data_IF_846103766214
#
_entry.id   IF_846103766214
#
_cell.length_a   1.000
_cell.length_b   1.000
_cell.length_c   1.000
_cell.angle_alpha   90.00
_cell.angle_beta   90.00
_cell.angle_gamma   90.00
#
_symmetry.space_group_name_H-M   'P 1'
#
loop_
_entity.id
_entity.type
_entity.pdbx_description
1 polymer ?
#
# COMPACT_ATOMS: atom_id res chain seq x y z
N UNK A 1 -14.27 2.93 16.28
CA UNK A 1 -14.59 1.27 15.92
C UNK A 1 -13.15 0.58 15.29
N UNK A 2 -12.60 -0.22 15.84
CA UNK A 2 -11.58 -1.05 15.10
C UNK A 2 -11.89 -1.76 13.95
N UNK A 3 -11.02 -1.61 12.63
CA UNK A 3 -11.29 -2.55 11.62
C UNK A 3 -10.10 -3.53 12.05
N UNK A 4 -10.42 -4.59 11.19
CA UNK A 4 -9.06 -5.72 10.94
C UNK A 4 -9.72 -6.36 9.77
N UNK A 5 -8.05 -6.97 8.92
CA UNK A 5 -8.25 -7.43 7.76
C UNK A 5 -8.65 -9.34 8.03
N UNK A 6 -9.42 -9.18 7.04
CA UNK A 6 -10.43 -10.09 6.70
C UNK A 6 -9.32 -11.12 6.20
N UNK A 7 -9.63 -12.38 6.10
CA UNK A 7 -8.48 -13.38 5.48
C UNK A 7 -7.60 -13.02 3.91
N UNK A 8 -8.77 -12.35 3.38
CA UNK A 8 -8.01 -12.42 1.68
C UNK A 8 -6.83 -11.15 2.13
N UNK A 9 -7.04 -10.44 2.62
CA UNK A 9 -6.55 -8.92 3.15
C UNK A 9 -5.24 -9.47 3.81
N UNK A 10 -5.23 -10.58 4.32
CA UNK A 10 -4.65 -11.07 5.82
C UNK A 10 -3.20 -12.06 4.64
N UNK A 11 -4.16 -12.56 3.44
CA UNK A 11 -2.87 -13.18 2.99
C UNK A 11 -1.92 -12.66 2.09
N UNK A 12 -2.64 -11.40 2.06
CA UNK A 12 -1.47 -10.62 1.07
C UNK A 12 -0.56 -9.92 1.74
N UNK A 13 -1.45 -9.65 2.80
CA UNK A 13 -0.23 -8.55 4.19
C UNK A 13 0.98 -9.57 4.52
N UNK A 14 0.82 -10.42 4.50
CA UNK A 14 1.66 -11.79 4.51
C UNK A 14 2.33 -12.40 4.28
N UNK A 15 2.64 -11.95 2.84
CA UNK A 15 3.31 -12.08 1.93
C UNK A 15 4.44 -10.62 1.81
N UNK A 16 4.35 -9.72 2.59
CA UNK A 16 4.96 -8.32 3.30
C UNK A 16 5.95 -8.53 3.71
N UNK A 17 7.16 -7.53 4.09
CA UNK A 17 7.76 -7.62 4.80
C UNK A 17 7.67 -7.15 6.51
N UNK A 18 7.98 -7.48 7.40
CA UNK A 18 7.29 -7.08 8.84
C UNK A 18 7.04 -6.07 9.30
N UNK A 19 8.13 -5.03 8.92
CA UNK A 19 7.46 -3.71 9.18
C UNK A 19 6.25 -3.42 8.28
N UNK A 20 5.70 -3.50 7.14
CA UNK A 20 4.64 -3.15 6.26
C UNK A 20 4.00 -3.99 6.90
N UNK A 21 3.52 -5.46 7.50
CA UNK A 21 2.82 -5.97 8.14
C UNK A 21 2.51 -5.04 9.55
N UNK A 22 3.39 -4.82 10.35
CA UNK A 22 3.22 -3.87 11.71
C UNK A 22 2.23 -2.84 11.26
N UNK A 23 3.11 -2.16 10.27
CA UNK A 23 2.66 -1.10 10.01
C UNK A 23 0.89 -0.98 9.24
N UNK A 24 0.52 -1.32 8.88
CA UNK A 24 -0.30 -1.64 8.31
C UNK A 24 -1.84 -2.55 9.33
N UNK A 25 -1.28 -3.50 10.11
CA UNK A 25 -2.17 -3.72 10.73
C UNK A 25 -2.47 -2.77 12.43
N UNK A 26 -1.44 -1.94 12.67
CA UNK A 26 -1.81 -0.70 12.87
C UNK A 26 -2.69 0.11 12.48
N UNK A 27 -2.49 0.47 11.33
CA UNK A 27 -3.35 1.48 10.55
C UNK A 27 -4.50 1.26 10.77
N UNK A 28 -4.95 -0.11 9.96
CA UNK A 28 -6.29 -0.73 9.72
C UNK A 28 -6.86 -0.96 11.17
N UNK A 29 -6.45 -0.66 12.47
CA UNK A 29 -6.85 -0.78 14.09
C UNK A 29 -7.38 1.04 14.33
N UNK A 30 -6.96 1.91 13.39
CA UNK A 30 -7.10 3.22 14.27
C UNK A 30 -7.71 4.35 13.10
N UNK A 31 -7.63 3.65 11.84
CA UNK A 31 -7.97 4.39 10.73
C UNK A 31 -10.05 4.05 10.95
N UNK A 32 -10.98 5.28 10.59
CA UNK A 32 -11.96 5.83 10.44
C UNK A 32 -12.93 4.98 9.29
N UNK A 33 -11.93 4.62 8.39
CA UNK A 33 -12.22 4.50 6.91
C UNK A 33 -11.88 2.52 6.50
N UNK A 34 -12.59 1.88 6.61
CA UNK A 34 -12.31 0.28 6.43
C UNK A 34 -11.21 0.70 5.06
N UNK A 35 -10.00 -0.31 4.78
CA UNK A 35 -9.37 -0.73 3.48
C UNK A 35 -8.96 -2.14 3.60
N UNK A 36 -8.67 -2.68 2.29
CA UNK A 36 -8.24 -4.13 2.39
C UNK A 36 -6.68 -3.86 1.75
N UNK A 37 -6.11 -5.59 1.48
CA UNK A 37 -4.83 -4.93 0.77
C UNK A 37 -5.27 -5.92 -0.76
N UNK A 38 -4.82 -5.37 -1.74
CA UNK A 38 -5.37 -5.69 -3.61
C UNK A 38 -3.94 -6.75 -3.28
N UNK A 39 -2.95 -6.00 -3.10
CA UNK A 39 -1.76 -6.74 -3.69
C UNK A 39 -0.56 -6.28 -2.70
N UNK A 40 0.51 -7.74 -2.25
CA UNK A 40 1.94 -7.81 -1.90
C UNK A 40 2.44 -8.50 -2.43
N UNK A 41 3.35 -9.23 -2.38
CA UNK A 41 4.34 -10.10 -3.17
C UNK A 41 3.87 -10.68 -4.64
N UNK A 42 4.32 -9.83 -5.82
CA UNK A 42 3.66 -10.26 -7.05
C UNK A 42 4.86 -10.85 -7.95
N UNK A 43 4.77 -12.06 -8.18
CA UNK A 43 5.69 -13.08 -8.75
C UNK A 43 6.40 -12.62 -10.14
N UNK A 44 7.20 -12.94 -10.72
CA UNK A 44 7.34 -12.49 -12.17
C UNK A 44 6.94 -12.59 -13.04
N UNK A 45 5.78 -13.96 -13.17
CA UNK A 45 5.00 -14.23 -14.16
C UNK A 45 3.96 -13.11 -13.67
N UNK A 46 3.67 -12.96 -12.93
CA UNK A 46 2.25 -11.67 -12.69
C UNK A 46 3.00 -9.98 -13.28
N UNK A 47 4.43 -9.79 -13.13
CA UNK A 47 5.21 -8.90 -13.48
C UNK A 47 5.00 -9.02 -14.79
N UNK A 48 4.83 -9.58 -15.47
CA UNK A 48 5.52 -10.17 -16.86
C UNK A 48 3.72 -9.86 -17.47
N UNK A 49 2.78 -10.15 -16.83
CA UNK A 49 1.59 -10.24 -17.26
C UNK A 49 1.02 -8.55 -17.54
N UNK A 50 1.06 -8.06 -16.24
CA UNK A 50 1.09 -6.54 -15.93
C UNK A 50 1.57 -5.41 -17.32
N UNK A 51 3.01 -6.33 -17.51
CA UNK A 51 3.90 -5.23 -18.54
C UNK A 51 3.14 -5.57 -19.58
N UNK A 52 2.91 -6.76 -20.24
CA UNK A 52 2.26 -7.26 -21.17
C UNK A 52 0.88 -5.95 -21.84
N UNK A 53 0.03 -6.03 -20.63
CA UNK A 53 -0.92 -4.72 -20.58
C UNK A 53 -0.92 -3.72 -20.30
N UNK A 54 0.47 -3.72 -20.13
CA UNK A 54 1.16 -1.52 -19.99
C UNK A 54 0.56 -0.95 -18.88
N UNK A 55 0.03 -1.98 -17.72
CA UNK A 55 -0.25 -1.51 -16.81
C UNK A 55 1.05 -1.50 -15.54
N UNK A 56 1.90 -1.60 -15.90
CA UNK A 56 3.09 -1.44 -15.54
C UNK A 56 4.64 -1.17 -16.61
N UNK A 57 5.76 -0.15 -16.13
CA UNK A 57 6.46 0.31 -16.36
C UNK A 57 7.93 -0.44 -16.21
N UNK A 58 7.80 -1.25 -15.49
CA UNK A 58 8.89 -2.10 -15.24
C UNK A 58 8.75 -4.27 -15.20
N UNK A 59 9.40 -4.33 -15.88
CA UNK A 59 10.24 -5.50 -16.60
C UNK A 59 10.09 -6.55 -15.36
N UNK A 60 10.65 -6.33 -14.36
CA UNK A 60 10.68 -7.51 -13.15
C UNK A 60 11.75 -8.40 -13.41
N UNK A 61 12.69 -8.16 -14.48
CA UNK A 61 13.82 -9.16 -14.62
C UNK A 61 15.11 -8.20 -14.56
N UNK A 62 15.55 -7.21 -15.25
CA UNK A 62 16.49 -5.98 -15.19
C UNK A 62 16.54 -5.07 -13.60
N UNK A 63 15.17 -4.81 -14.00
CA UNK A 63 14.71 -4.00 -12.51
C UNK A 63 13.55 -4.52 -11.94
N UNK A 64 13.73 -4.29 -10.15
CA UNK A 64 12.87 -5.00 -9.87
C UNK A 64 11.57 -3.70 -9.13
N UNK A 65 10.49 -3.83 -9.13
CA UNK A 65 9.36 -3.72 -8.22
C UNK A 65 9.62 -3.56 -6.89
N UNK A 66 9.52 -3.27 -6.14
CA UNK A 66 9.27 -3.40 -4.78
C UNK A 66 8.42 -4.42 -4.22
N UNK A 67 7.59 -4.77 -5.04
CA UNK A 67 6.39 -5.76 -5.06
C UNK A 67 7.30 -7.40 -5.35
N UNK A 68 8.26 -6.78 -6.10
CA UNK A 68 8.75 -8.45 -6.72
C UNK A 68 9.76 -8.90 -5.34
N UNK A 69 10.09 -8.18 -4.69
CA UNK A 69 10.74 -8.82 -3.62
C UNK A 69 9.75 -9.45 -2.73
N UNK A 70 10.69 -10.66 -1.79
CA UNK A 70 10.24 -11.68 -0.96
C UNK A 70 11.03 -11.72 0.15
N UNK A 71 10.34 -11.19 1.54
CA UNK A 71 9.08 -10.65 1.64
C UNK A 71 9.01 -9.27 0.59
N UNK A 72 8.20 -8.61 0.39
CA UNK A 72 7.75 -7.88 -0.74
C UNK A 72 7.92 -6.50 0.51
N UNK A 73 8.62 -5.81 -0.40
CA UNK A 73 8.34 -4.15 0.08
C UNK A 73 7.97 -3.40 -0.05
N UNK A 74 6.31 -3.92 -1.09
CA UNK A 74 5.10 -2.97 -1.20
C UNK A 74 4.07 -3.39 -0.93
N UNK A 75 2.80 -2.92 -0.67
CA UNK A 75 1.61 -2.96 -0.74
C UNK A 75 0.68 -2.31 -1.46
N UNK A 76 -0.38 -2.59 -2.03
CA UNK A 76 -1.05 -2.15 -2.40
C UNK A 76 -2.78 -2.00 -2.06
N UNK A 77 -3.18 -0.92 -1.76
CA UNK A 77 -4.09 -0.93 -0.77
C UNK A 77 -5.70 -0.95 -1.09
N UNK A 78 -6.52 -0.85 -1.26
CA UNK A 78 -8.13 -0.28 -1.55
C UNK A 78 -9.23 0.34 -0.48
N UNK A 79 -10.05 1.15 -0.70
CA UNK A 79 -10.88 1.42 0.64
C UNK A 79 -12.41 0.50 0.23
N UNK A 80 -12.24 -0.58 1.59
CA UNK A 80 -13.25 -1.13 1.72
C UNK A 80 -15.11 -0.51 2.63
N UNK A 81 -15.85 -1.18 1.84
CA UNK A 81 -17.51 -1.21 2.55
C UNK A 81 -18.00 -2.93 2.23
N UNK A 82 -19.32 -2.49 3.14
CA UNK A 82 -19.64 -3.57 2.92
C UNK A 82 -20.78 -3.77 2.12
N UNK A 83 -21.03 -2.41 1.88
CA UNK A 83 -22.01 -2.33 0.24
C UNK A 83 -21.30 -2.50 -0.88
N UNK A 84 -21.31 -3.09 -1.93
CA UNK A 84 -20.96 -3.49 -2.85
C UNK A 84 -20.94 -2.25 -4.10
N UNK A 85 -22.09 -1.58 -3.94
CA UNK A 85 -22.05 -0.40 -5.01
C UNK A 85 -21.45 1.02 -4.31
N UNK A 86 -21.29 0.81 -3.10
CA UNK A 86 -20.43 2.42 -2.47
C UNK A 86 -19.07 1.93 -2.33
N UNK A 87 -18.58 0.24 -2.22
CA UNK A 87 -17.25 0.17 -2.49
C UNK A 87 -16.96 0.06 -3.82
N UNK A 88 -17.47 0.12 -4.94
CA UNK A 88 -16.89 -0.11 -6.34
C UNK A 88 -16.43 1.91 -6.43
N UNK A 89 -17.29 2.65 -5.85
CA UNK A 89 -16.93 3.92 -5.96
C UNK A 89 -16.38 4.86 -4.98
N UNK A 90 -15.80 4.05 -3.91
CA UNK A 90 -14.60 3.77 -2.75
C UNK A 90 -13.43 3.88 -2.97
N UNK A 91 -13.12 2.35 -3.64
CA UNK A 91 -12.26 1.34 -3.79
C UNK A 91 -10.64 2.29 -4.03
N UNK A 92 -10.65 3.16 -4.80
CA UNK A 92 -10.01 4.10 -5.46
C UNK A 92 -10.01 5.25 -5.28
N UNK A 93 -11.11 6.04 -4.36
CA UNK A 93 -11.30 7.52 -4.62
C UNK A 93 -10.03 7.74 -3.70
N UNK A 94 -9.74 9.12 -4.26
CA UNK A 94 -8.31 9.60 -3.38
C UNK A 94 -8.93 9.86 -2.66
N UNK A 95 -9.68 10.82 -1.71
CA UNK A 95 -9.79 11.51 -0.75
C UNK A 95 -9.19 10.85 0.56
N UNK A 96 -10.50 9.15 0.07
CA UNK A 96 -10.51 8.12 0.89
C UNK A 96 -8.94 7.56 0.90
N UNK A 97 -8.40 7.14 -0.01
CA UNK A 97 -7.07 6.62 0.04
C UNK A 97 -6.30 7.82 0.21
N UNK A 98 -6.40 9.33 0.29
CA UNK A 98 -5.05 10.08 0.84
C UNK A 98 -5.65 10.06 2.34
N UNK A 99 -6.88 10.46 3.53
CA UNK A 99 -6.68 9.94 4.40
C UNK A 99 -6.53 8.75 4.78
N UNK A 100 -6.38 7.37 4.41
CA UNK A 100 -5.25 6.19 5.20
C UNK A 100 -4.66 6.22 4.84
N UNK A 101 -3.91 7.03 3.82
CA UNK A 101 -2.85 7.08 3.58
C UNK A 101 -1.69 7.60 4.77
N UNK A 102 -2.35 9.35 5.07
CA UNK A 102 -1.82 9.86 6.58
C UNK A 102 -2.10 9.30 7.53
N UNK A 103 -2.70 8.30 8.30
CA UNK A 103 -3.14 7.40 8.89
C UNK A 103 -1.65 5.91 8.81
N UNK A 104 -1.70 5.40 7.67
CA UNK A 104 -0.53 4.59 7.53
C UNK A 104 1.08 5.65 7.77
N UNK A 105 1.08 6.74 7.38
CA UNK A 105 1.93 7.51 7.84
C UNK A 105 2.39 8.19 9.19
N UNK A 106 1.69 8.29 9.79
CA UNK A 106 1.62 8.17 11.09
C UNK A 106 1.68 7.09 12.06
N UNK A 107 1.05 5.82 11.44
CA UNK A 107 1.28 4.65 12.36
C UNK A 107 3.08 4.26 12.09
N UNK A 108 3.46 4.67 11.07
CA UNK A 108 4.89 4.07 10.45
C UNK A 108 6.18 5.16 11.36
N UNK A 109 5.90 6.35 11.67
CA UNK A 109 6.71 7.14 12.40
C UNK A 109 6.44 6.25 13.55
N UNK A 110 5.01 6.61 14.67
CA UNK A 110 5.23 5.72 15.30
C UNK A 110 5.96 4.84 15.82
N UNK A 111 5.97 3.72 14.63
CA UNK A 111 6.57 2.35 14.91
C UNK A 111 8.22 2.84 15.28
N UNK A 112 8.37 3.57 13.84
CA UNK A 112 9.95 3.98 13.97
C UNK A 112 10.78 4.25 15.00
N UNK A 113 9.82 5.55 15.57
CA UNK A 113 10.29 6.23 16.61
C UNK A 113 10.41 5.51 17.58
N UNK A 114 9.77 4.14 18.06
CA UNK A 114 9.70 3.26 18.99
C UNK A 114 10.37 1.92 18.88
N UNK A 115 11.35 2.28 18.15
CA UNK A 115 12.12 1.48 17.59
C UNK A 115 11.22 -0.34 17.24
N UNK A 116 10.18 0.27 16.75
CA UNK A 116 9.00 -1.49 16.40
C UNK A 116 9.51 -1.89 15.12
N UNK A 117 9.98 -1.05 14.13
CA UNK A 117 10.48 -0.76 12.72
C UNK A 117 11.88 -0.06 12.43
N UNK A 118 12.38 -0.96 11.48
CA UNK A 118 13.20 -0.48 10.88
C UNK A 118 13.96 0.41 9.75
N UNK A 119 12.56 0.41 8.65
CA UNK A 119 11.90 0.98 7.80
C UNK A 119 11.35 2.28 7.72
N UNK A 120 11.38 3.06 7.11
CA UNK A 120 10.95 4.20 6.83
C UNK A 120 9.48 3.82 5.16
N UNK A 121 8.07 4.74 5.51
CA UNK A 121 7.28 4.34 4.43
C UNK A 121 7.03 5.65 3.71
N UNK A 122 6.72 5.65 2.35
CA UNK A 122 6.58 5.86 1.17
C UNK A 122 5.77 5.77 0.61
N UNK A 123 4.35 6.45 0.17
CA UNK A 123 3.09 6.49 -0.15
C UNK A 123 3.43 6.98 -2.02
N UNK A 124 2.85 6.38 -2.92
CA UNK A 124 3.01 6.67 -4.16
C UNK A 124 2.03 7.69 -4.99
N UNK A 125 1.58 8.65 -3.70
CA UNK A 125 1.29 10.21 -4.31
C UNK A 125 2.19 11.31 -3.74
N UNK A 126 3.28 10.60 -3.17
CA UNK A 126 4.12 11.62 -2.62
C UNK A 126 5.90 10.76 -2.27
N UNK A 127 5.94 10.71 -4.33
CA UNK A 127 7.29 10.29 -3.90
C UNK A 127 8.30 10.51 -3.13
N UNK A 128 8.98 11.88 -3.66
CA UNK A 128 10.00 12.45 -2.75
C UNK A 128 10.10 12.50 -1.63
N UNK A 129 8.23 12.06 -0.56
CA UNK A 129 8.26 13.01 0.67
C UNK A 129 8.23 13.86 1.40
N UNK A 130 8.28 14.66 -0.20
CA UNK A 130 8.48 16.76 0.08
C UNK A 130 7.00 17.30 0.70
N UNK A 131 5.79 16.99 0.74
CA UNK A 131 4.56 17.44 1.33
C UNK A 131 3.91 17.86 0.22
N UNK A 132 4.15 17.55 -0.91
CA UNK A 132 3.52 18.24 -2.18
C UNK A 132 2.74 16.72 -3.14
N UNK A 133 1.85 16.91 -2.54
CA UNK A 133 0.79 15.56 -3.13
C UNK A 133 0.20 15.45 -4.74
N UNK A 134 -0.02 14.56 -5.10
CA UNK A 134 -0.33 14.94 -6.88
C UNK A 134 -0.32 16.17 -7.12
N UNK A 135 1.01 17.23 -7.09
CA UNK A 135 1.30 18.02 -7.70
C UNK A 135 2.60 18.20 -8.21
N UNK A 136 3.40 17.53 -8.22
CA UNK A 136 5.19 18.31 -8.82
C UNK A 136 5.53 16.77 -8.97
N UNK A 137 4.74 15.92 -9.18
CA UNK A 137 5.41 14.22 -9.50
C UNK A 137 4.51 13.87 -10.99
N UNK A 138 5.02 13.27 -11.77
CA UNK A 138 4.55 12.26 -12.87
C UNK A 138 4.13 11.30 -13.35
N UNK A 139 3.93 10.82 -12.30
CA UNK A 139 3.01 9.49 -11.99
C UNK A 139 2.61 9.31 -10.52
N UNK A 140 1.42 8.93 -10.42
CA UNK A 140 0.60 8.87 -9.15
C UNK A 140 0.08 7.76 -9.18
N UNK A 141 0.35 7.34 -8.12
CA UNK A 141 -0.02 5.72 -7.26
C UNK A 141 -0.80 6.09 -5.53
N UNK A 142 -1.86 5.97 -5.90
CA UNK A 142 -2.66 7.01 -4.84
C UNK A 142 -2.51 5.28 -3.83
N UNK A 143 -2.97 3.56 -4.17
CA UNK A 143 -3.08 2.67 -3.67
C UNK A 143 -1.63 2.23 -3.02
N UNK A 144 -0.58 2.73 -3.15
CA UNK A 144 0.50 2.08 -3.44
C UNK A 144 1.79 2.44 -1.86
N UNK A 145 2.04 1.58 -1.74
CA UNK A 145 3.34 2.07 -0.33
C UNK A 145 4.46 1.42 -0.35
N UNK A 146 5.12 1.76 -0.35
CA UNK A 146 6.91 0.79 0.18
C UNK A 146 7.33 1.08 1.35
N UNK A 147 7.93 0.32 1.52
CA UNK A 147 9.96 0.90 2.82
C UNK A 147 10.52 0.99 1.85
N UNK A 148 11.10 2.23 2.60
CA UNK A 148 12.60 3.31 2.07
C UNK A 148 13.45 3.22 3.31
#
# INVERSE_FOLDING_TARGET
MSYTFGSNSLEKVNTCHEDLQKILKLAISRSNVDFGVTEGHRSIERQKQLFERLENTIFGISQKGKHNYKPSLAADIYIYHPDLETRRKLAYHRESLSYVAGIINSCANELFDEGKVSHHIRWGANWDSDGIIDLDQSFDDYPHFELV
#
